data_IF_231920474154
#
_entry.id   IF_231920474154
#
_cell.length_a   1.000
_cell.length_b   1.000
_cell.length_c   1.000
_cell.angle_alpha   90.00
_cell.angle_beta   90.00
_cell.angle_gamma   90.00
#
_symmetry.space_group_name_H-M   'P 1'
#
loop_
_entity.id
_entity.type
_entity.pdbx_description
1 polymer ?
#
# COMPACT_ATOMS: atom_id res chain seq x y z
N UNK A 1 17.25 12.84 -14.00
CA UNK A 1 17.15 12.37 -12.67
C UNK A 1 15.90 11.74 -13.19
N UNK A 2 16.21 10.14 -13.57
CA UNK A 2 15.05 9.63 -13.64
C UNK A 2 14.19 9.49 -12.07
N UNK A 3 12.45 9.78 -12.47
CA UNK A 3 11.69 8.81 -11.12
C UNK A 3 12.38 7.74 -10.66
N UNK A 4 12.16 7.35 -9.23
CA UNK A 4 12.41 5.89 -8.91
C UNK A 4 11.47 5.35 -9.21
N UNK A 5 10.89 4.21 -9.78
CA UNK A 5 9.60 3.45 -9.66
C UNK A 5 9.70 2.14 -9.41
N UNK A 6 8.52 1.29 -8.90
CA UNK A 6 8.60 0.42 -7.98
C UNK A 6 7.33 -0.01 -8.60
N UNK A 7 6.96 -1.48 -8.81
CA UNK A 7 6.15 -2.33 -9.28
C UNK A 7 5.61 -2.89 -8.18
N UNK A 8 4.27 -2.80 -7.84
CA UNK A 8 3.84 -3.63 -7.26
C UNK A 8 3.86 -5.04 -7.35
N UNK A 9 4.29 -6.12 -6.06
CA UNK A 9 4.34 -7.13 -6.37
C UNK A 9 5.88 -7.64 -6.12
N UNK A 10 6.74 -7.06 -6.67
CA UNK A 10 7.90 -6.74 -6.44
C UNK A 10 8.86 -6.64 -5.12
N UNK A 11 9.91 -7.20 -4.34
CA UNK A 11 10.72 -7.23 -3.22
C UNK A 11 11.43 -5.88 -3.65
N UNK A 12 11.58 -4.96 -2.98
CA UNK A 12 12.37 -3.61 -3.07
C UNK A 12 12.86 -3.58 -1.86
N UNK A 13 14.65 -2.80 -1.49
CA UNK A 13 15.22 -2.61 -0.48
C UNK A 13 15.02 -0.99 -0.13
N UNK A 14 14.34 -0.43 1.02
CA UNK A 14 14.38 0.80 1.60
C UNK A 14 15.42 0.92 2.68
N UNK A 15 16.58 1.46 2.30
CA UNK A 15 17.80 2.20 2.91
C UNK A 15 17.67 3.14 3.11
N UNK A 16 18.62 3.72 4.10
CA UNK A 16 18.65 4.66 5.59
C UNK A 16 19.92 4.99 6.26
N UNK A 17 20.42 6.47 6.40
CA UNK A 17 21.62 5.96 7.05
C UNK A 17 21.15 7.38 8.59
N UNK A 18 21.27 6.43 9.41
CA UNK A 18 21.19 7.41 11.17
C UNK A 18 22.04 7.55 11.53
N UNK A 19 21.99 9.32 12.27
CA UNK A 19 22.68 10.09 12.84
C UNK A 19 22.32 10.20 14.37
N UNK A 20 23.69 10.09 15.19
CA UNK A 20 23.66 9.76 16.46
C UNK A 20 23.14 8.42 17.51
N UNK A 21 22.55 7.81 18.55
CA UNK A 21 22.07 6.59 18.80
C UNK A 21 20.49 6.73 18.57
N UNK A 22 20.16 6.24 17.19
CA UNK A 22 18.87 5.63 16.76
C UNK A 22 18.84 4.06 16.96
N UNK A 23 17.79 3.41 18.29
CA UNK A 23 18.14 2.06 18.24
C UNK A 23 16.98 1.10 17.52
N UNK A 24 15.42 2.17 17.03
CA UNK A 24 14.64 1.55 16.79
C UNK A 24 13.79 2.61 16.32
N UNK A 25 13.69 2.22 14.31
CA UNK A 25 12.81 2.85 13.79
C UNK A 25 11.33 2.64 13.06
N UNK A 26 10.66 3.28 13.20
CA UNK A 26 9.34 3.29 12.54
C UNK A 26 9.49 3.46 10.94
N UNK A 27 8.72 2.90 10.18
CA UNK A 27 8.60 3.11 8.72
C UNK A 27 6.84 3.10 8.11
N UNK A 28 6.63 4.11 7.60
CA UNK A 28 5.54 4.57 7.19
C UNK A 28 5.75 4.48 5.87
N UNK A 29 4.28 4.67 5.00
CA UNK A 29 4.06 5.32 3.75
C UNK A 29 3.26 6.19 3.42
N UNK A 30 3.35 6.92 2.87
CA UNK A 30 2.81 8.02 2.52
C UNK A 30 2.64 8.40 1.12
N UNK A 31 0.93 8.90 0.82
CA UNK A 31 0.93 8.98 -0.86
C UNK A 31 0.22 10.86 -0.30
N UNK A 32 0.82 11.52 -1.38
CA UNK A 32 0.51 13.19 -1.44
C UNK A 32 0.41 14.05 0.01
N UNK A 33 1.14 13.25 0.94
CA UNK A 33 1.59 13.64 2.63
C UNK A 33 0.40 13.23 3.14
N UNK A 34 -0.35 12.25 2.97
CA UNK A 34 -1.46 11.21 3.62
C UNK A 34 -0.17 10.16 3.76
N UNK A 35 -1.02 10.01 5.34
CA UNK A 35 -0.39 8.45 5.84
C UNK A 35 -1.18 7.36 5.10
N UNK A 36 -1.21 6.43 4.24
CA UNK A 36 -0.99 5.64 3.20
C UNK A 36 -1.24 4.30 4.32
N UNK A 37 -0.16 3.83 4.72
CA UNK A 37 0.13 2.60 5.40
C UNK A 37 1.48 2.35 6.45
N UNK A 38 1.47 1.33 7.32
CA UNK A 38 2.38 1.46 8.46
C UNK A 38 3.01 -0.04 7.77
N UNK A 39 4.76 0.21 6.68
CA UNK A 39 5.26 -1.04 6.92
C UNK A 39 6.30 -1.72 7.88
N UNK A 40 6.19 -0.74 9.18
CA UNK A 40 6.43 -1.63 10.43
C UNK A 40 6.48 -0.54 11.72
N UNK A 41 5.88 -1.27 12.40
CA UNK A 41 5.95 -0.24 13.62
C UNK A 41 7.40 0.13 14.51
N UNK A 42 8.22 -1.06 14.07
CA UNK A 42 9.09 -1.19 14.68
C UNK A 42 10.33 -2.15 14.25
N UNK A 43 11.35 -1.43 14.06
CA UNK A 43 12.62 -2.23 13.82
C UNK A 43 14.08 -2.10 14.16
N UNK A 44 14.61 -2.38 14.18
CA UNK A 44 16.32 -1.80 14.55
C UNK A 44 17.09 -0.95 13.32
N UNK A 45 17.13 0.33 14.15
CA UNK A 45 17.72 1.06 13.16
C UNK A 45 19.16 0.91 12.29
N UNK A 46 19.32 -0.36 11.43
CA UNK A 46 20.33 -1.23 11.33
C UNK A 46 20.63 -1.00 9.48
N UNK A 47 19.80 -0.04 8.89
CA UNK A 47 20.07 0.82 7.78
C UNK A 47 19.40 0.36 5.98
N UNK A 48 18.02 -0.45 6.89
CA UNK A 48 17.96 -1.53 5.64
C UNK A 48 16.69 -2.56 6.23
N UNK A 49 15.42 -2.07 4.85
CA UNK A 49 14.58 -3.36 5.42
C UNK A 49 13.87 -3.76 3.82
N UNK A 50 13.82 -4.88 3.36
CA UNK A 50 13.12 -5.69 2.21
C UNK A 50 11.41 -5.48 2.44
N UNK A 51 11.00 -4.55 1.67
CA UNK A 51 9.54 -4.04 1.37
C UNK A 51 9.04 -5.05 0.07
N UNK A 52 8.15 -6.32 0.54
CA UNK A 52 7.44 -6.51 -0.53
C UNK A 52 5.83 -5.90 -0.67
N UNK A 53 6.14 -5.09 -2.29
CA UNK A 53 4.87 -3.84 -2.23
C UNK A 53 3.37 -4.47 -2.65
N UNK A 54 2.61 -4.36 -1.69
CA UNK A 54 1.03 -5.24 -2.16
C UNK A 54 0.86 -4.67 -3.17
N UNK A 55 -0.16 -5.53 -3.82
CA UNK A 55 -0.69 -5.58 -5.08
C UNK A 55 -1.91 -4.73 -4.37
N UNK A 56 -2.70 -3.75 -5.19
CA UNK A 56 -3.96 -2.34 -4.95
C UNK A 56 -3.32 -1.13 -4.24
N UNK A 57 -1.71 -0.83 -4.39
CA UNK A 57 -1.99 0.57 -4.16
C UNK A 57 -2.34 1.08 -5.31
N UNK A 58 -2.41 2.55 -5.03
CA UNK A 58 -2.96 3.33 -6.03
C UNK A 58 -1.61 3.47 -7.50
N UNK A 59 -1.96 3.47 -8.43
CA UNK A 59 -0.81 4.14 -9.19
C UNK A 59 -0.93 6.01 -9.14
N UNK A 60 0.82 5.95 -8.70
CA UNK A 60 1.01 7.29 -8.48
C UNK A 60 2.65 7.81 -8.39
N UNK A 61 3.13 8.73 -9.26
CA UNK A 61 4.22 9.79 -8.07
C UNK A 61 4.50 9.67 -7.07
N UNK A 62 3.34 10.09 -6.46
CA UNK A 62 3.69 10.91 -5.39
C UNK A 62 3.56 10.21 -3.83
N UNK A 63 4.56 8.88 -3.87
CA UNK A 63 4.48 8.40 -2.75
C UNK A 63 6.14 8.81 -2.34
N UNK A 64 6.07 8.52 -0.98
CA UNK A 64 7.02 8.95 0.10
C UNK A 64 7.33 8.10 1.30
N UNK A 65 8.34 7.16 1.34
CA UNK A 65 8.55 6.41 2.61
C UNK A 65 8.86 7.67 3.76
N UNK A 66 8.24 7.35 4.59
CA UNK A 66 8.98 8.07 6.16
C UNK A 66 9.34 7.34 7.52
N UNK A 67 10.96 7.57 8.36
CA UNK A 67 11.49 6.70 8.61
C UNK A 67 11.62 7.69 10.03
N UNK A 68 10.99 7.23 10.99
CA UNK A 68 11.01 7.98 12.07
C UNK A 68 11.96 7.15 13.44
N UNK A 69 12.41 8.00 13.93
CA UNK A 69 13.18 7.60 15.61
C UNK A 69 11.81 7.31 16.39
N UNK A 70 11.51 5.77 16.98
CA UNK A 70 10.47 5.07 18.00
C UNK A 70 10.64 6.20 19.86
N UNK A 71 12.04 6.80 19.84
CA UNK A 71 12.49 7.29 21.54
C UNK A 71 12.61 8.64 20.95
N UNK A 72 12.83 9.46 19.95
CA UNK A 72 12.33 10.83 19.61
C UNK A 72 11.67 10.74 18.17
N UNK A 73 10.18 10.92 18.71
CA UNK A 73 9.33 11.32 17.30
C UNK A 73 9.57 12.85 16.28
N UNK A 74 10.37 13.20 17.39
CA UNK A 74 10.76 14.12 16.13
C UNK A 74 11.65 14.09 15.19
N UNK A 75 12.66 13.37 15.25
CA UNK A 75 13.55 12.91 14.33
C UNK A 75 12.89 11.86 13.88
N UNK A 76 12.71 12.55 12.22
CA UNK A 76 12.06 12.16 11.26
C UNK A 76 13.06 12.49 9.54
N UNK A 77 12.59 11.70 8.55
CA UNK A 77 12.89 12.72 7.65
C UNK A 77 11.61 11.95 6.26
N UNK A 78 12.08 12.24 5.25
CA UNK A 78 11.51 11.60 4.36
C UNK A 78 12.17 10.90 2.85
N UNK A 79 11.68 10.01 2.34
CA UNK A 79 12.35 9.87 0.87
C UNK A 79 11.91 11.32 0.27
N UNK A 80 13.02 11.35 -1.24
CA UNK A 80 11.92 12.07 -2.33
C UNK A 80 11.33 11.23 -2.84
N UNK A 81 10.02 11.85 -3.45
CA UNK A 81 8.92 11.57 -3.82
C UNK A 81 9.44 10.14 -5.42
N UNK A 82 8.61 9.22 -4.87
CA UNK A 82 8.58 7.90 -6.13
C UNK A 82 7.21 7.75 -6.65
N UNK A 83 7.42 6.56 -7.90
CA UNK A 83 6.14 6.06 -8.21
C UNK A 83 6.63 4.82 -7.68
N UNK A 84 5.21 4.54 -7.41
CA UNK A 84 4.42 3.10 -7.57
C UNK A 84 3.25 2.66 -8.69
N UNK A 85 3.61 1.70 -9.13
CA UNK A 85 2.94 1.04 -10.63
C UNK A 85 2.48 -0.40 -10.90
N UNK A 86 1.30 -0.30 -11.24
CA UNK A 86 1.27 -1.83 -11.19
C UNK A 86 0.96 -2.01 -12.42
N UNK A 87 1.75 -3.38 -13.16
CA UNK A 87 1.97 -3.27 -14.49
C UNK A 87 0.89 -3.95 -15.03
N UNK A 88 0.22 -3.90 -16.33
CA UNK A 88 -1.24 -4.28 -16.89
C UNK A 88 -1.00 -5.68 -17.94
N UNK A 89 0.37 -6.06 -17.44
CA UNK A 89 0.86 -7.40 -18.27
C UNK A 89 -0.40 -8.44 -17.69
N UNK A 90 -2.05 -8.50 -18.08
CA UNK A 90 -2.60 -9.91 -18.00
C UNK A 90 -3.67 -8.98 -18.73
N UNK A 91 -3.34 -8.75 -19.82
CA UNK A 91 -4.59 -8.65 -20.79
C UNK A 91 -4.10 -9.05 -21.96
N UNK A 92 -4.14 -10.45 -21.94
CA UNK A 92 -3.92 -11.46 -22.89
C UNK A 92 -3.38 -12.74 -22.50
N UNK A 93 -4.73 -13.50 -21.66
CA UNK A 93 -5.08 -14.90 -21.90
C UNK A 93 -6.43 -14.73 -21.33
N UNK A 94 -7.31 -14.53 -22.41
CA UNK A 94 -8.31 -15.32 -21.88
C UNK A 94 -8.84 -16.72 -21.47
N UNK A 95 -9.44 -16.79 -20.50
CA UNK A 95 -9.15 -18.23 -19.91
C UNK A 95 -11.23 -18.79 -20.08
N UNK A 96 -11.18 -19.55 -20.77
CA UNK A 96 -12.59 -20.03 -20.99
C UNK A 96 -12.84 -20.47 -20.41
N UNK A 97 -13.79 -19.86 -19.36
CA UNK A 97 -14.47 -20.81 -18.31
C UNK A 97 -15.30 -19.63 -17.04
N UNK A 98 -14.08 -18.54 -16.84
CA UNK A 98 -14.40 -17.36 -15.85
C UNK A 98 -15.47 -16.20 -16.48
N UNK A 99 -16.55 -16.17 -16.51
CA UNK A 99 -17.60 -15.09 -17.05
C UNK A 99 -17.14 -13.56 -15.74
N UNK A 100 -16.23 -13.30 -16.16
CA UNK A 100 -15.43 -11.69 -15.32
C UNK A 100 -16.63 -10.92 -14.66
N UNK A 101 -17.66 -11.02 -14.96
CA UNK A 101 -19.37 -10.46 -14.87
C UNK A 101 -19.62 -11.07 -13.19
N UNK A 102 -19.26 -11.95 -12.99
CA UNK A 102 -19.27 -12.56 -11.55
C UNK A 102 -18.62 -12.14 -10.52
N UNK A 103 -18.07 -11.36 -10.73
CA UNK A 103 -16.68 -10.31 -9.20
C UNK A 103 -17.01 -8.95 -9.25
N UNK A 104 -17.48 -8.47 -10.00
CA UNK A 104 -18.25 -7.00 -10.09
C UNK A 104 -19.28 -7.29 -9.49
N UNK A 105 -20.12 -7.97 -8.82
CA UNK A 105 -21.42 -8.63 -8.05
C UNK A 105 -21.10 -8.79 -6.77
N UNK A 106 -20.55 -8.85 -6.09
CA UNK A 106 -20.27 -9.01 -4.58
C UNK A 106 -19.60 -8.07 -3.46
N UNK A 107 -18.86 -6.83 -4.61
CA UNK A 107 -18.58 -5.89 -3.05
C UNK A 107 -20.16 -4.74 -3.35
N UNK A 108 -20.79 -4.71 -3.24
CA UNK A 108 -22.01 -4.07 -4.01
C UNK A 108 -22.94 -4.43 -2.85
N UNK A 109 -22.74 -5.99 -2.26
CA UNK A 109 -24.45 -6.59 -1.53
C UNK A 109 -23.99 -6.06 -0.09
N UNK A 110 -23.19 -5.85 0.75
CA UNK A 110 -22.77 -5.65 1.89
C UNK A 110 -23.47 -4.47 2.37
N UNK A 111 -24.13 -3.48 1.54
CA UNK A 111 -24.99 -2.20 2.07
C UNK A 111 -26.37 -1.98 2.02
N UNK A 112 -26.93 -2.88 3.23
CA UNK A 112 -28.20 -2.55 3.04
C UNK A 112 -29.68 -2.21 2.23
N UNK A 113 -30.28 -3.10 2.08
CA UNK A 113 -31.39 -3.21 1.18
C UNK A 113 -32.48 -3.98 2.35
N UNK A 114 -32.92 -2.43 3.17
CA UNK A 114 -34.36 -3.00 3.91
C UNK A 114 -35.01 -2.71 3.83
N UNK A 115 -35.80 -4.32 2.52
CA UNK A 115 -36.95 -4.34 2.40
C UNK A 115 -37.61 -5.66 3.27
N UNK A 116 -38.42 -5.07 3.99
CA UNK A 116 -39.63 -6.10 4.48
C UNK A 116 -40.73 -5.66 4.25
N UNK A 117 -41.25 -6.03 3.07
CA UNK A 117 -43.03 -6.72 2.74
C UNK A 117 -43.21 -7.49 2.57
N UNK A 118 -44.27 -8.11 3.42
CA UNK A 118 -45.55 -8.63 3.69
C UNK A 118 -46.17 -9.61 3.11
N UNK A 119 -46.21 -10.49 4.48
CA UNK A 119 -47.11 -11.62 3.85
C UNK A 119 -48.51 -11.23 3.36
N UNK A 120 -49.45 -11.75 2.81
CA UNK A 120 -50.53 -11.57 2.68
C UNK A 120 -51.15 -13.08 3.44
N UNK A 121 -51.70 -13.12 4.47
CA UNK A 121 -52.69 -14.50 4.89
C UNK A 121 -53.45 -14.02 4.14
N UNK A 122 -54.38 -15.52 3.78
CA UNK A 122 -55.64 -15.70 3.01
C UNK A 122 -57.24 -15.00 2.93
#
# INVERSE_FOLDING_TARGET
>A
TGILAWQTGTTESITWISTGSIVNVKIELYLSGILDSELTSGTPSDGEISWTIPFGLSNSSQYQIKITDIANPTNYDYSDYFEIYTSSELIGNEVPGYDLILLIGISSVMILILIRKKLRKK
#
